data_IF_441977260952
#
_entry.id   IF_441977260952
#
_cell.length_a   1.000
_cell.length_b   1.000
_cell.length_c   1.000
_cell.angle_alpha   90.00
_cell.angle_beta   90.00
_cell.angle_gamma   90.00
#
_symmetry.space_group_name_H-M   'P 1'
#
loop_
_entity.id
_entity.type
_entity.pdbx_description
1 polymer ?
#
# COMPACT_ATOMS: atom_id res chain seq x y z
N UNK A 1 6.18 -22.59 13.96
CA UNK A 1 6.88 -21.87 12.44
C UNK A 1 8.26 -22.14 12.12
N UNK A 2 8.67 -22.56 11.37
CA UNK A 2 10.06 -22.18 11.05
C UNK A 2 10.72 -21.78 10.55
N UNK A 3 11.66 -20.66 10.76
CA UNK A 3 12.38 -19.17 10.46
C UNK A 3 12.83 -19.54 9.11
N UNK A 4 13.79 -20.56 9.42
CA UNK A 4 14.37 -21.29 8.10
C UNK A 4 13.67 -21.55 6.85
N UNK A 5 12.90 -22.13 6.93
CA UNK A 5 11.46 -22.62 5.87
C UNK A 5 11.09 -21.28 5.05
N UNK A 6 10.82 -20.35 6.14
CA UNK A 6 10.12 -18.90 6.19
C UNK A 6 11.29 -17.86 5.41
N UNK A 7 12.29 -18.08 5.46
CA UNK A 7 13.51 -17.35 5.20
C UNK A 7 14.37 -17.97 3.78
N UNK A 8 14.23 -19.10 3.68
CA UNK A 8 14.49 -19.89 2.27
C UNK A 8 13.58 -19.45 1.19
N UNK A 9 12.26 -19.56 1.25
CA UNK A 9 11.08 -18.91 -0.23
C UNK A 9 11.19 -17.46 0.17
N UNK A 10 11.30 -16.64 1.06
CA UNK A 10 11.69 -15.27 1.13
C UNK A 10 13.23 -15.36 -0.03
N UNK A 11 14.53 -15.66 0.32
CA UNK A 11 15.31 -15.25 -0.25
C UNK A 11 14.89 -15.96 -1.55
N UNK A 12 14.11 -16.82 -2.12
CA UNK A 12 13.40 -17.82 -3.60
C UNK A 12 13.25 -16.37 -4.36
N UNK A 13 12.08 -16.00 -3.25
CA UNK A 13 11.29 -14.30 -4.18
C UNK A 13 12.44 -13.42 -4.38
N UNK A 14 13.27 -13.04 -3.60
CA UNK A 14 13.95 -11.90 -3.53
C UNK A 14 15.35 -12.21 -4.79
N UNK A 15 16.05 -12.99 -4.77
CA UNK A 15 16.58 -13.90 -6.01
C UNK A 15 15.79 -13.87 -7.30
N UNK A 16 14.59 -14.36 -7.79
CA UNK A 16 13.94 -13.65 -9.05
C UNK A 16 13.51 -12.40 -9.63
N UNK A 17 13.64 -11.36 -8.11
CA UNK A 17 13.51 -9.93 -8.07
C UNK A 17 14.56 -9.40 -8.93
N UNK A 18 16.04 -9.72 -7.67
CA UNK A 18 17.15 -8.75 -8.48
C UNK A 18 17.93 -9.75 -9.49
N UNK A 19 17.48 -10.44 -9.84
CA UNK A 19 18.37 -11.51 -11.11
C UNK A 19 17.27 -10.92 -12.60
N UNK A 20 15.93 -10.21 -12.20
CA UNK A 20 15.70 -10.02 -13.36
C UNK A 20 15.75 -8.37 -13.60
N UNK A 21 16.00 -7.53 -14.84
CA UNK A 21 16.40 -6.14 -14.98
C UNK A 21 15.10 -5.67 -15.19
N UNK A 22 13.63 -6.44 -15.55
CA UNK A 22 12.67 -5.46 -15.94
C UNK A 22 11.78 -5.56 -14.84
N UNK A 23 12.06 -6.48 -13.80
CA UNK A 23 11.87 -6.72 -12.27
C UNK A 23 12.18 -5.03 -11.37
N UNK A 24 13.16 -5.11 -11.87
CA UNK A 24 14.22 -3.98 -10.86
C UNK A 24 13.59 -2.29 -11.72
N UNK A 25 13.29 -2.49 -12.25
CA UNK A 25 13.09 -1.35 -13.41
C UNK A 25 11.24 -1.43 -13.43
N UNK A 26 10.36 -2.07 -13.05
CA UNK A 26 9.25 -1.74 -12.90
C UNK A 26 9.15 -1.19 -11.06
N UNK A 27 9.63 -1.86 -10.12
CA UNK A 27 10.16 -1.19 -8.78
C UNK A 27 10.35 -0.01 -9.10
N UNK A 28 11.50 0.96 -9.86
CA UNK A 28 11.99 1.95 -9.56
C UNK A 28 10.82 2.85 -10.82
N UNK A 29 10.92 2.24 -11.55
CA UNK A 29 10.06 3.64 -12.60
C UNK A 29 8.80 3.90 -12.40
N UNK A 30 7.86 3.31 -12.05
CA UNK A 30 6.18 3.53 -11.75
C UNK A 30 5.94 4.26 -10.60
N UNK A 31 6.55 4.21 -9.46
CA UNK A 31 6.87 5.30 -8.34
C UNK A 31 7.39 6.24 -8.93
N UNK A 32 8.47 6.29 -9.32
CA UNK A 32 9.31 8.09 -9.78
C UNK A 32 8.34 8.45 -10.95
N UNK A 33 7.64 8.05 -11.46
CA UNK A 33 7.07 8.81 -12.25
C UNK A 33 5.72 9.56 -11.53
N UNK A 34 5.14 8.57 -10.81
CA UNK A 34 3.88 9.00 -10.16
C UNK A 34 4.08 9.96 -9.19
N UNK A 35 5.04 9.62 -8.16
CA UNK A 35 5.60 11.30 -7.65
C UNK A 35 6.12 12.54 -8.44
N UNK A 36 6.65 11.97 -9.45
CA UNK A 36 6.88 12.98 -10.32
C UNK A 36 5.88 14.09 -11.00
N UNK A 37 5.13 13.18 -11.28
CA UNK A 37 3.35 13.42 -12.02
C UNK A 37 2.91 13.98 -10.68
N UNK A 38 2.68 13.59 -9.81
CA UNK A 38 1.75 14.22 -8.42
C UNK A 38 2.68 15.52 -8.05
N UNK A 39 4.06 15.65 -8.17
CA UNK A 39 4.82 16.60 -8.01
C UNK A 39 4.46 18.00 -8.70
N UNK A 40 4.35 17.79 -10.17
CA UNK A 40 4.18 18.81 -11.18
C UNK A 40 2.58 19.20 -10.70
N UNK A 41 1.69 18.24 -10.67
CA UNK A 41 0.16 18.81 -10.30
C UNK A 41 0.22 19.44 -9.43
N UNK A 42 0.52 19.23 -8.11
CA UNK A 42 0.69 19.52 -6.63
C UNK A 42 1.27 21.02 -6.61
N UNK A 43 2.42 21.38 -7.53
CA UNK A 43 3.02 22.86 -7.84
C UNK A 43 2.01 23.63 -8.46
N UNK A 44 1.61 22.78 -10.04
CA UNK A 44 0.74 23.58 -10.60
C UNK A 44 -0.66 24.48 -9.51
N UNK A 45 -1.30 23.10 -9.06
CA UNK A 45 -2.24 23.91 -8.38
C UNK A 45 -1.40 25.11 -6.85
N UNK A 46 -0.84 25.01 -6.25
CA UNK A 46 0.19 25.89 -5.70
C UNK A 46 0.07 27.57 -6.04
N UNK A 47 0.61 27.14 -7.49
CA UNK A 47 1.18 28.66 -8.37
C UNK A 47 -0.36 29.45 -8.67
N UNK A 48 -1.52 28.58 -8.92
CA UNK A 48 -2.57 29.38 -9.17
C UNK A 48 -4.04 29.81 -8.18
N UNK A 49 -3.88 29.46 -6.52
CA UNK A 49 -4.32 28.84 -5.77
C UNK A 49 -3.45 29.48 -4.40
N UNK A 50 -4.27 30.45 -4.05
CA UNK A 50 -3.58 31.64 -2.66
C UNK A 50 -3.89 30.28 -1.37
N UNK A 51 -4.81 29.80 -1.68
CA UNK A 51 -5.49 28.84 -0.78
C UNK A 51 -4.44 28.25 0.11
N UNK A 52 -3.60 27.14 -0.79
CA UNK A 52 -2.70 26.39 -0.58
C UNK A 52 -0.99 26.72 -0.32
N UNK A 53 -0.34 27.42 0.55
CA UNK A 53 0.98 27.35 0.28
C UNK A 53 1.35 26.24 0.87
N UNK A 54 1.02 24.89 1.83
CA UNK A 54 1.14 23.86 2.10
C UNK A 54 0.52 23.24 1.04
N UNK A 55 0.08 22.91 0.04
CA UNK A 55 -0.85 21.84 -0.52
C UNK A 55 -0.23 20.87 -1.61
N UNK A 56 0.89 21.22 -1.75
CA UNK A 56 2.04 20.64 -2.31
C UNK A 56 3.00 19.14 -1.40
N UNK A 57 2.56 19.85 -0.13
CA UNK A 57 3.38 19.23 0.78
C UNK A 57 2.48 17.76 0.56
N UNK A 58 1.57 18.37 1.10
CA UNK A 58 0.13 17.49 1.87
C UNK A 58 -0.17 16.33 0.45
N UNK A 59 -0.66 17.22 -0.82
CA UNK A 59 -1.06 16.09 -1.82
C UNK A 59 0.66 14.75 -1.95
N UNK A 60 1.56 15.55 -1.79
CA UNK A 60 2.52 14.47 -2.25
C UNK A 60 2.97 13.73 -1.65
N UNK A 61 2.56 13.89 -0.07
CA UNK A 61 2.60 12.99 0.95
C UNK A 61 1.92 12.13 1.19
N UNK A 62 0.10 12.31 1.18
CA UNK A 62 -0.53 11.34 0.55
C UNK A 62 -0.73 10.73 -0.69
N UNK A 63 0.01 11.01 -2.34
CA UNK A 63 0.40 10.18 -3.17
C UNK A 63 1.53 9.14 -3.05
N UNK A 64 2.42 9.65 -1.76
CA UNK A 64 3.51 8.43 -1.50
C UNK A 64 3.05 7.39 -0.63
N UNK A 65 2.28 7.74 0.46
CA UNK A 65 1.72 6.79 1.15
C UNK A 65 0.60 6.13 0.73
N UNK A 66 -0.08 6.77 -0.27
CA UNK A 66 -0.73 5.70 -1.24
C UNK A 66 0.03 4.51 -2.23
N UNK A 67 0.79 5.29 -2.83
CA UNK A 67 1.74 4.26 -3.45
C UNK A 67 2.50 3.41 -2.65
N UNK A 68 2.71 3.22 -1.31
CA UNK A 68 3.14 2.03 -0.76
C UNK A 68 2.20 1.22 -0.33
N UNK A 69 1.05 1.89 -0.25
CA UNK A 69 -0.32 0.97 0.01
C UNK A 69 -0.18 0.19 -0.92
N UNK A 70 -0.59 0.96 -2.34
CA UNK A 70 -0.66 0.37 -3.48
C UNK A 70 0.24 -0.91 -3.54
N UNK A 71 1.92 -0.77 -3.58
CA UNK A 71 2.80 -1.69 -3.70
C UNK A 71 2.71 -2.92 -2.72
N UNK A 72 2.17 -2.89 -1.29
CA UNK A 72 1.82 -3.45 -0.38
C UNK A 72 1.38 -4.62 -0.99
N UNK A 73 0.18 -3.90 -1.25
CA UNK A 73 -1.51 -5.01 -1.82
C UNK A 73 -1.28 -5.58 -3.32
N UNK A 74 -0.84 -4.91 -4.56
CA UNK A 74 -0.50 -5.53 -5.55
C UNK A 74 1.25 -6.51 -5.52
N UNK A 75 1.52 -6.06 -4.36
CA UNK A 75 3.07 -6.23 -4.55
C UNK A 75 2.79 -7.91 -4.16
N UNK A 76 1.86 -8.38 -3.07
CA UNK A 76 1.64 -9.61 -2.27
C UNK A 76 0.72 -10.44 -3.48
N UNK A 77 -0.36 -9.51 -4.67
CA UNK A 77 -1.05 -10.19 -5.23
C UNK A 77 0.47 -10.94 -6.28
N UNK A 78 1.09 -10.12 -6.77
CA UNK A 78 2.54 -10.63 -7.82
C UNK A 78 2.73 -11.82 -7.27
N UNK A 79 3.52 -11.74 -6.08
CA UNK A 79 4.29 -12.86 -5.48
C UNK A 79 3.30 -14.21 -5.32
N UNK A 80 1.75 -14.41 -5.05
CA UNK A 80 1.11 -14.93 -4.93
C UNK A 80 0.66 -15.77 -6.76
N UNK A 81 0.33 -14.88 -7.29
CA UNK A 81 0.11 -15.24 -8.74
C UNK A 81 1.19 -15.90 -9.55
N UNK A 82 2.88 -15.45 -8.69
CA UNK A 82 4.06 -15.93 -9.11
C UNK A 82 4.05 -17.75 -8.87
N UNK A 83 3.50 -17.85 -7.86
CA UNK A 83 3.88 -19.44 -7.64
C UNK A 83 2.86 -19.96 -8.47
N UNK A 84 1.50 -19.47 -8.58
CA UNK A 84 -0.03 -19.96 -9.75
C UNK A 84 1.12 -20.17 -10.98
N UNK A 85 1.49 -19.39 -11.94
CA UNK A 85 1.86 -19.29 -12.91
C UNK A 85 3.20 -20.53 -12.94
N UNK A 86 3.96 -20.40 -11.95
CA UNK A 86 4.87 -20.89 -12.19
C UNK A 86 4.59 -22.30 -11.64
N UNK A 87 3.56 -23.25 -11.43
CA UNK A 87 3.02 -24.52 -11.17
C UNK A 87 3.64 -25.18 -9.80
N UNK A 88 4.36 -23.75 -8.69
CA UNK A 88 5.08 -24.01 -7.81
C UNK A 88 4.38 -25.06 -6.55
N UNK A 89 2.99 -24.34 -6.49
CA UNK A 89 1.87 -25.12 -5.43
C UNK A 89 1.93 -26.08 -4.76
N UNK A 90 2.17 -26.99 -6.26
CA UNK A 90 2.31 -28.75 -6.01
C UNK A 90 3.75 -28.56 -5.17
N UNK A 91 4.70 -27.94 -5.35
CA UNK A 91 6.06 -28.21 -4.55
C UNK A 91 5.78 -27.77 -3.12
N UNK A 92 5.74 -26.40 -2.86
CA UNK A 92 4.67 -26.45 -1.92
C UNK A 92 4.39 -27.00 -0.80
N UNK A 93 3.40 -27.84 -1.53
CA UNK A 93 2.21 -28.61 -0.62
C UNK A 93 3.18 -30.10 0.01
N UNK A 94 4.03 -30.63 -1.15
CA UNK A 94 4.82 -31.80 -1.09
C UNK A 94 5.63 -31.26 0.15
N UNK A 95 6.34 -30.01 0.02
CA UNK A 95 7.65 -29.74 1.09
C UNK A 95 6.87 -29.87 2.32
N UNK A 96 7.14 -29.53 3.74
CA UNK A 96 7.20 -29.77 4.86
C UNK A 96 6.70 -28.38 5.54
N UNK A 97 5.66 -28.05 4.89
CA UNK A 97 5.63 -26.10 4.88
C UNK A 97 4.03 -26.33 5.26
N UNK A 98 3.71 -25.08 6.47
CA UNK A 98 2.52 -24.62 6.58
C UNK A 98 2.08 -23.63 6.10
N UNK A 99 0.52 -23.97 5.49
CA UNK A 99 0.43 -22.82 4.89
C UNK A 99 0.73 -21.03 5.82
N UNK A 100 0.12 -21.12 6.64
CA UNK A 100 0.93 -19.89 7.38
C UNK A 100 2.60 -19.52 7.33
N UNK A 101 3.30 -20.50 7.23
CA UNK A 101 4.86 -20.27 6.92
C UNK A 101 4.96 -19.84 5.40
N UNK A 102 4.46 -20.30 4.52
CA UNK A 102 4.26 -19.79 3.12
C UNK A 102 3.34 -18.43 3.24
N UNK A 103 2.29 -17.87 3.57
CA UNK A 103 1.85 -16.65 3.54
C UNK A 103 3.06 -15.95 4.29
N UNK A 104 3.28 -16.22 5.85
CA UNK A 104 3.99 -15.12 6.40
C UNK A 104 5.26 -14.91 5.81
N UNK A 105 5.95 -15.78 4.72
CA UNK A 105 7.00 -15.46 3.69
C UNK A 105 6.72 -14.34 2.60
N UNK A 106 5.39 -14.70 2.14
CA UNK A 106 4.59 -14.02 1.01
C UNK A 106 4.75 -12.41 2.06
N UNK A 107 3.95 -12.26 3.04
CA UNK A 107 3.90 -11.23 3.33
C UNK A 107 5.18 -10.15 3.74
N UNK A 108 6.21 -10.72 4.43
CA UNK A 108 7.58 -10.48 5.04
C UNK A 108 7.98 -9.80 3.34
N UNK A 109 7.77 -10.26 2.38
CA UNK A 109 8.60 -10.35 0.97
C UNK A 109 7.81 -9.03 0.47
N UNK A 110 6.47 -8.98 0.12
CA UNK A 110 5.85 -7.89 -0.36
C UNK A 110 6.44 -6.57 0.91
N UNK A 111 6.29 -6.70 2.03
CA UNK A 111 7.03 -5.84 2.82
C UNK A 111 8.57 -4.83 2.17
N UNK A 112 8.80 -6.01 1.37
CA UNK A 112 10.65 -5.73 1.47
C UNK A 112 10.61 -4.68 0.32
N UNK A 113 9.18 -5.46 -0.84
CA UNK A 113 9.57 -5.02 -2.22
C UNK A 113 8.76 -3.73 -1.97
N UNK A 114 7.73 -3.55 -1.27
CA UNK A 114 7.27 -2.12 -1.22
C UNK A 114 8.15 -0.62 -0.43
N UNK A 115 8.94 -1.45 0.49
CA UNK A 115 10.09 -0.56 0.95
C UNK A 115 11.08 0.22 0.21
N UNK A 116 11.84 -0.89 -0.84
CA UNK A 116 12.24 -1.06 -1.81
C UNK A 116 12.02 0.22 -2.70
N UNK A 117 10.79 0.47 -3.61
CA UNK A 117 9.93 0.77 -4.52
C UNK A 117 9.38 2.34 -3.59
N UNK A 118 9.26 2.36 -2.92
CA UNK A 118 9.54 3.67 -1.68
C UNK A 118 10.79 4.83 -1.70
N UNK A 119 11.67 4.15 -1.83
CA UNK A 119 13.34 4.59 -1.85
C UNK A 119 13.02 5.55 -2.65
N UNK A 120 12.75 5.35 -4.21
CA UNK A 120 12.91 6.44 -5.22
C UNK A 120 11.69 7.38 -5.34
N UNK A 121 11.20 7.38 -4.80
CA UNK A 121 9.87 8.32 -5.05
C UNK A 121 10.08 9.11 -3.27
N UNK A 122 10.81 8.89 -2.21
CA UNK A 122 10.78 9.41 -0.97
C UNK A 122 12.56 10.06 -1.51
N UNK A 123 13.25 9.81 -2.40
CA UNK A 123 14.46 10.33 -2.68
C UNK A 123 14.64 11.73 -4.17
N UNK A 124 13.46 11.28 -4.33
CA UNK A 124 12.67 12.21 -5.52
C UNK A 124 12.61 13.77 -5.14
N UNK A 125 11.46 13.43 -3.92
CA UNK A 125 10.50 14.64 -3.64
C UNK A 125 10.98 15.88 -2.75
N UNK A 126 12.43 15.17 -2.44
CA UNK A 126 13.42 16.32 -1.38
C UNK A 126 14.04 17.21 -2.74
N UNK A 127 14.53 17.00 -3.37
CA UNK A 127 15.21 17.67 -4.72
C UNK A 127 14.40 18.04 -5.48
N UNK A 128 13.40 17.61 -6.18
CA UNK A 128 12.03 18.24 -6.86
C UNK A 128 11.49 19.31 -6.33
N UNK A 129 11.02 18.96 -4.81
CA UNK A 129 9.82 19.99 -4.44
C UNK A 129 9.86 20.32 -3.26
N UNK A 130 11.59 20.28 -2.77
CA UNK A 130 11.49 20.77 -1.46
C UNK A 130 10.56 20.47 -0.42
N UNK A 131 10.43 18.66 -0.66
CA UNK A 131 9.22 18.19 0.91
C UNK A 131 9.86 17.03 1.39
N UNK A 132 9.54 16.91 2.44
CA UNK A 132 10.19 15.92 3.33
C UNK A 132 9.24 15.27 3.84
N UNK A 133 9.16 13.44 3.26
CA UNK A 133 7.71 13.09 3.92
C UNK A 133 8.41 12.81 5.86
N UNK A 134 9.54 12.63 5.99
CA UNK A 134 9.93 12.78 7.13
C UNK A 134 9.61 14.42 8.00
N UNK A 135 8.64 15.41 8.11
CA UNK A 135 7.64 16.22 8.73
C UNK A 135 6.64 15.35 9.37
N UNK A 136 6.23 14.45 8.82
CA UNK A 136 5.23 13.36 9.93
C UNK A 136 5.66 12.84 10.91
N UNK A 137 7.07 12.76 11.17
CA UNK A 137 7.94 12.50 12.55
C UNK A 137 7.78 10.88 12.62
N UNK A 138 7.36 10.80 13.79
CA UNK A 138 7.38 8.97 14.48
C UNK A 138 5.90 9.00 13.98
N UNK A 139 5.48 9.50 13.64
CA UNK A 139 3.53 9.03 13.12
C UNK A 139 4.07 8.46 11.86
N UNK A 140 4.90 8.75 11.12
CA UNK A 140 5.45 8.30 9.28
C UNK A 140 4.71 6.77 9.93
N UNK A 141 5.91 6.35 11.07
CA UNK A 141 5.73 5.08 10.90
C UNK A 141 4.56 4.28 11.44
N UNK A 142 3.42 4.49 11.84
CA UNK A 142 1.65 4.62 12.07
C UNK A 142 1.48 4.77 11.18
N UNK A 143 1.42 5.75 10.37
CA UNK A 143 0.52 6.01 9.21
C UNK A 143 0.89 4.19 8.00
N UNK A 144 2.43 4.30 8.01
CA UNK A 144 2.85 2.99 7.17
C UNK A 144 2.51 1.85 7.28
N UNK A 145 2.77 1.72 8.69
CA UNK A 145 1.88 0.50 9.72
C UNK A 145 0.88 -0.11 9.02
N UNK A 146 -0.51 0.81 9.08
CA UNK A 146 -2.06 0.84 9.35
C UNK A 146 -2.04 0.35 7.41
N UNK A 147 -1.53 1.48 6.75
CA UNK A 147 -1.45 1.37 5.51
C UNK A 147 -1.11 -0.15 4.66
N UNK A 148 0.66 -0.90 5.71
CA UNK A 148 0.52 -2.09 5.42
C UNK A 148 -0.18 -3.19 5.93
N UNK A 149 -0.71 -3.08 6.66
CA UNK A 149 -1.37 -4.14 7.06
C UNK A 149 -3.20 -3.97 6.29
N UNK A 150 -3.52 -2.88 6.30
CA UNK A 150 -4.65 -3.15 5.36
C UNK A 150 -4.29 -3.28 3.89
N UNK A 151 -3.13 -3.35 3.31
CA UNK A 151 -2.85 -3.27 1.99
C UNK A 151 -2.40 -5.40 1.51
N UNK A 152 -2.11 -5.63 3.08
CA UNK A 152 -1.93 -6.94 2.74
C UNK A 152 -3.02 -8.18 3.35
N UNK A 153 -3.98 -6.94 3.69
CA UNK A 153 -5.67 -7.84 4.07
C UNK A 153 -6.24 -7.62 2.88
N UNK A 154 -5.90 -6.27 1.86
CA UNK A 154 -6.41 -6.78 0.66
C UNK A 154 -6.04 -7.78 -0.10
N UNK A 155 -4.39 -7.71 -0.34
CA UNK A 155 -3.61 -8.60 -0.94
C UNK A 155 -4.10 -9.96 -0.60
N UNK A 156 -4.47 -10.64 0.86
CA UNK A 156 -5.07 -11.89 1.16
C UNK A 156 -6.61 -12.34 0.81
N UNK A 157 -7.40 -11.10 0.69
CA UNK A 157 -8.40 -10.97 0.30
C UNK A 157 -8.91 -11.45 -1.28
N UNK A 158 -7.99 -10.73 -2.34
CA UNK A 158 -7.74 -11.43 -4.03
C UNK A 158 -7.32 -12.27 -3.93
N UNK A 159 -6.20 -13.07 -3.24
CA UNK A 159 -5.96 -14.12 -3.47
C UNK A 159 -6.69 -15.04 -3.10
N UNK A 160 -7.55 -14.73 -2.05
CA UNK A 160 -8.22 -16.07 -2.15
C UNK A 160 -9.76 -16.18 -3.42
N UNK A 161 -9.56 -14.84 -3.93
CA UNK A 161 -10.65 -14.56 -5.16
C UNK A 161 -9.66 -15.54 -6.07
N UNK A 162 -8.15 -15.46 -6.15
CA UNK A 162 -7.38 -16.06 -7.04
C UNK A 162 -7.16 -17.69 -7.15
N UNK A 163 -7.34 -18.05 -6.14
CA UNK A 163 -7.47 -19.51 -5.54
C UNK A 163 -8.83 -20.38 -6.27
N UNK A 164 -9.87 -19.48 -6.06
CA UNK A 164 -11.03 -19.85 -6.02
C UNK A 164 -11.87 -20.01 -7.62
N UNK A 165 -11.09 -18.46 -8.42
CA UNK A 165 -12.05 -18.39 -9.84
C UNK A 165 -10.39 -18.34 -10.77
N UNK A 166 -9.20 -18.49 -10.36
CA UNK A 166 -8.38 -18.37 -10.56
C UNK A 166 -7.30 -17.53 -11.61
N UNK A 167 -6.40 -17.23 -12.14
CA UNK A 167 -5.53 -16.25 -12.74
C UNK A 167 -5.81 -14.76 -13.10
N UNK A 168 -7.20 -14.65 -13.68
CA UNK A 168 -7.82 -13.63 -14.34
C UNK A 168 -8.90 -12.91 -13.44
N UNK A 169 -8.56 -13.37 -12.09
CA UNK A 169 -9.15 -12.59 -10.68
C UNK A 169 -8.13 -11.63 -10.70
N UNK A 170 -6.75 -10.89 -11.42
CA UNK A 170 -6.16 -10.19 -10.73
C UNK A 170 -6.30 -8.71 -10.89
N UNK A 171 -7.38 -9.26 -12.08
CA UNK A 171 -7.99 -7.39 -12.77
C UNK A 171 -8.48 -6.95 -11.33
N UNK A 172 -9.40 -8.15 -10.77
CA UNK A 172 -9.66 -6.95 -9.63
C UNK A 172 -8.99 -6.61 -8.20
N UNK A 173 -7.85 -6.86 -8.64
CA UNK A 173 -6.51 -6.50 -7.43
C UNK A 173 -6.48 -5.54 -8.31
N UNK A 174 -6.36 -4.90 -9.56
CA UNK A 174 -6.03 -3.18 -9.93
C UNK A 174 -7.11 -2.33 -9.79
N UNK A 175 -8.75 -3.30 -10.10
CA UNK A 175 -9.79 -2.52 -9.91
C UNK A 175 -9.70 -1.73 -8.33
N UNK A 176 -9.84 -2.88 -7.74
CA UNK A 176 -10.02 -2.49 -6.36
C UNK A 176 -8.70 -1.34 -5.40
N UNK A 177 -7.76 -1.22 -6.19
CA UNK A 177 -6.72 -0.26 -5.78
C UNK A 177 -7.33 1.14 -6.62
N UNK A 178 -7.49 0.78 -7.96
CA UNK A 178 -8.03 2.12 -8.36
C UNK A 178 -9.81 2.85 -7.73
N UNK A 179 -10.35 1.96 -7.33
CA UNK A 179 -11.51 2.21 -6.68
C UNK A 179 -11.51 2.88 -5.57
N UNK A 180 -10.43 2.10 -4.43
CA UNK A 180 -10.08 2.90 -3.26
C UNK A 180 -9.88 4.37 -3.55
N UNK A 181 -9.29 4.63 -4.60
CA UNK A 181 -8.29 6.32 -4.36
C UNK A 181 -9.49 7.47 -4.21
N UNK A 182 -10.43 6.99 -5.45
CA UNK A 182 -11.57 7.95 -4.59
C UNK A 182 -12.12 8.11 -3.23
N UNK A 183 -12.60 7.27 -2.90
CA UNK A 183 -13.01 6.53 -1.51
C UNK A 183 -11.99 6.90 -0.35
N UNK A 184 -10.80 6.44 -0.77
CA UNK A 184 -10.04 7.14 0.59
C UNK A 184 -9.41 8.14 0.96
N UNK A 185 -9.78 8.99 0.33
CA UNK A 185 -9.94 10.80 0.09
C UNK A 185 -8.62 10.69 0.17
N UNK A 186 -7.96 10.47 -0.55
CA UNK A 186 -6.18 10.19 -0.94
C UNK A 186 -5.99 11.43 -1.13
N UNK A 187 -6.97 12.42 -2.02
CA UNK A 187 -6.06 13.83 -2.63
C UNK A 187 -7.25 14.82 -2.20
N UNK A 188 -7.95 14.52 -1.88
CA UNK A 188 -8.73 15.92 -1.28
C UNK A 188 -9.65 15.45 0.08
N UNK A 189 -10.07 16.22 1.13
CA UNK A 189 -10.91 15.57 2.69
C UNK A 189 -12.29 15.52 2.21
N UNK A 190 -12.69 14.50 3.01
CA UNK A 190 -13.42 13.59 2.95
C UNK A 190 -15.30 14.72 2.64
N UNK A 191 -14.75 16.43 3.11
CA UNK A 191 -16.11 16.62 3.09
C UNK A 191 -16.34 17.55 1.57
N UNK A 192 -15.54 17.00 0.67
CA UNK A 192 -16.05 17.08 -0.57
C UNK A 192 -16.49 16.03 -1.35
N UNK A 193 -16.86 15.03 -0.30
CA UNK A 193 -17.63 13.95 -0.94
C UNK A 193 -19.48 14.20 -0.80
N UNK A 194 -19.79 13.65 -1.67
CA UNK A 194 -21.37 13.53 -1.35
C UNK A 194 -21.78 13.00 -0.31
N UNK A 195 -23.10 13.24 0.78
CA UNK A 195 -22.99 12.47 2.32
C UNK A 195 -23.01 11.35 1.92
N UNK A 196 -23.38 10.32 0.78
CA UNK A 196 -23.84 8.91 0.57
C UNK A 196 -22.42 8.37 0.95
N UNK A 197 -21.63 9.25 -0.09
CA UNK A 197 -20.24 8.47 -0.18
C UNK A 197 -19.05 8.84 0.78
N UNK A 198 -19.15 9.70 1.31
CA UNK A 198 -18.88 9.74 2.68
C UNK A 198 -19.29 9.22 4.13
N UNK A 199 -20.14 8.16 3.88
CA UNK A 199 -20.53 7.20 4.97
C UNK A 199 -19.84 6.18 3.98
N UNK A 200 -19.95 5.62 2.95
CA UNK A 200 -19.10 4.28 2.53
C UNK A 200 -17.69 4.92 2.98
N UNK A 201 -17.43 6.17 2.71
CA UNK A 201 -15.73 6.16 2.81
C UNK A 201 -15.06 6.07 4.41
N UNK A 202 -16.01 6.31 5.32
CA UNK A 202 -16.10 6.28 7.12
C UNK A 202 -15.66 4.95 7.40
N UNK A 203 -16.55 3.61 6.33
CA UNK A 203 -16.03 1.99 6.23
C UNK A 203 -14.49 1.81 6.18
N UNK A 204 -13.81 3.01 5.77
CA UNK A 204 -12.39 2.51 5.22
C UNK A 204 -11.40 2.80 5.92
N UNK A 205 -10.61 2.37 6.59
CA UNK A 205 -8.66 2.70 7.46
C UNK A 205 -8.73 3.73 6.65
N UNK A 206 -8.57 3.87 5.56
CA UNK A 206 -7.70 4.71 4.62
C UNK A 206 -8.11 6.52 4.26
N UNK A 207 -9.36 6.27 4.90
CA UNK A 207 -9.74 7.83 5.16
C UNK A 207 -9.39 8.49 6.47
N UNK A 208 -8.99 7.60 7.57
CA UNK A 208 -8.68 8.30 8.99
C UNK A 208 -7.19 8.13 8.52
N UNK A 209 -6.50 7.63 8.32
CA UNK A 209 -4.76 7.87 7.40
C UNK A 209 -4.54 8.84 6.86
N UNK A 210 -5.21 9.46 5.76
CA UNK A 210 -5.61 10.51 5.08
C UNK A 210 -5.44 11.57 5.60
N UNK A 211 -6.64 11.49 6.36
CA UNK A 211 -7.18 12.64 7.20
C UNK A 211 -6.10 13.22 8.83
N UNK A 212 -5.96 12.38 9.32
CA UNK A 212 -4.46 12.23 9.96
C UNK A 212 -3.03 12.95 9.42
N UNK A 213 -2.71 12.45 8.27
CA UNK A 213 -1.59 12.85 7.35
C UNK A 213 -1.90 13.92 6.92
N UNK A 214 -2.86 14.90 6.33
CA UNK A 214 -3.46 16.34 6.45
C UNK A 214 -3.47 16.88 7.72
N UNK A 215 -3.92 16.75 8.74
CA UNK A 215 -3.90 17.04 9.87
C UNK A 215 -2.64 17.64 10.65
N UNK A 216 -1.72 16.25 10.71
CA UNK A 216 -0.27 16.81 10.80
C UNK A 216 0.66 17.66 10.28
N UNK A 217 0.25 17.54 8.77
CA UNK A 217 0.89 18.62 7.96
C UNK A 217 0.52 19.90 7.68
N UNK A 218 -0.48 20.37 8.39
CA UNK A 218 -1.62 21.52 7.83
C UNK A 218 -1.56 21.99 9.13
N UNK A 219 -1.91 21.70 10.26
CA UNK A 219 -2.32 21.96 11.64
C UNK A 219 -0.99 21.61 12.73
N UNK A 220 -0.34 20.71 12.24
CA UNK A 220 0.70 20.31 13.62
C UNK A 220 0.10 19.85 14.57
N UNK A 221 -0.99 19.33 14.39
CA UNK A 221 -1.74 18.10 15.30
C UNK A 221 -1.95 16.46 14.95
N UNK A 222 -2.13 16.10 15.92
CA UNK A 222 -2.32 14.80 16.06
C UNK A 222 -3.48 14.26 16.74
N UNK A 223 -4.52 13.75 16.09
CA UNK A 223 -5.58 13.02 16.57
C UNK A 223 -5.71 11.34 16.72
N UNK A 224 -5.53 11.19 17.91
CA UNK A 224 -5.34 9.79 18.30
C UNK A 224 -6.51 8.98 18.22
N UNK A 225 -7.54 9.49 18.19
CA UNK A 225 -8.81 8.99 17.92
C UNK A 225 -9.07 8.36 16.53
N UNK A 226 -8.53 9.05 15.62
CA UNK A 226 -8.61 8.72 13.89
C UNK A 226 -7.75 7.59 13.86
N UNK A 227 -6.09 7.41 14.52
CA UNK A 227 -5.27 6.61 14.37
C UNK A 227 -5.72 5.51 14.80
N UNK A 228 -6.29 5.22 15.77
CA UNK A 228 -7.10 4.43 16.72
C UNK A 228 -8.17 3.37 16.18
N UNK A 229 -8.96 4.36 15.64
CA UNK A 229 -10.11 3.74 14.54
C UNK A 229 -9.70 3.18 13.36
N UNK A 230 -8.62 3.70 12.83
CA UNK A 230 -7.92 2.95 11.46
C UNK A 230 -7.42 1.61 11.69
N UNK A 231 -6.60 1.73 13.15
CA UNK A 231 -6.31 -0.03 13.24
C UNK A 231 -7.57 -0.91 13.72
N UNK A 232 -8.35 -0.16 14.51
CA UNK A 232 -9.97 -1.09 14.81
C UNK A 232 -10.35 -2.14 13.41
N UNK A 233 -10.19 -0.70 12.37
CA UNK A 233 -11.55 -1.02 10.82
C UNK A 233 -10.12 -2.07 10.97
N UNK A 234 -8.69 -2.02 10.73
CA UNK A 234 -8.30 -2.95 10.17
C UNK A 234 -8.12 -4.11 10.05
N UNK A 235 -8.17 -4.06 12.32
CA UNK A 235 -8.42 -5.55 12.49
C UNK A 235 -9.77 -6.00 12.37
N UNK A 236 -10.54 -5.73 11.94
CA UNK A 236 -12.24 -5.91 11.55
C UNK A 236 -11.86 -6.89 9.38
N UNK A 237 -11.17 -5.68 9.27
CA UNK A 237 -11.02 -6.70 7.57
C UNK A 237 -9.99 -7.28 7.67
N UNK A 238 -8.80 -8.10 8.66
CA UNK A 238 -7.90 -8.40 8.71
C UNK A 238 -8.76 -9.88 9.08
N UNK A 239 -9.56 -10.08 10.19
CA UNK A 239 -10.52 -11.02 10.10
C UNK A 239 -11.47 -12.01 9.43
N UNK A 240 -11.97 -11.19 8.51
CA UNK A 240 -12.53 -11.10 7.57
C UNK A 240 -12.11 -11.79 5.66
N UNK A 241 -11.26 -10.88 6.51
CA UNK A 241 -9.35 -11.91 4.71
C UNK A 241 -9.67 -12.81 5.19
N UNK A 242 -9.04 -13.42 5.94
CA UNK A 242 -8.33 -14.59 6.93
C UNK A 242 -9.47 -15.40 6.81
N UNK A 243 -10.80 -15.27 7.27
CA UNK A 243 -12.45 -16.20 7.33
C UNK A 243 -12.75 -16.40 5.75
N UNK A 244 -12.18 -15.35 5.19
CA UNK A 244 -12.52 -15.48 3.64
C UNK A 244 -11.52 -16.54 2.79
N UNK A 245 -9.96 -16.53 3.14
CA UNK A 245 -9.34 -16.98 2.52
C UNK A 245 -9.10 -18.78 3.18
N UNK A 246 -9.34 -18.77 4.08
CA UNK A 246 -9.75 -20.47 4.93
C UNK A 246 -10.77 -21.02 4.85
#
# INVERSE_FOLDING_TARGET
MSIIKMYGLFLRHFYLITRSFPRILDLIYWPSIQITLWGFISNFFASHTTYYNNAVGVILTCAILYDFLFRTSIGFNMLFLEEIWSRNFTNLFIAPMKISEILTSLIFTALVRALIGLIPAVLLTSPLFGISILELGIYLFFLFLSLYIFGITLGILVSAGLLRFGPSFENIAWSTMFLLAPFGCIYYPIEILPEIFQKIAYMLPLVYIFEEARNILINNTVDIPNLIQAYMLNMVYIIISITLFF
#
